data_IF_803378656107
#
_entry.id   IF_803378656107
#
_cell.length_a   1.000
_cell.length_b   1.000
_cell.length_c   1.000
_cell.angle_alpha   90.00
_cell.angle_beta   90.00
_cell.angle_gamma   90.00
#
_symmetry.space_group_name_H-M   'P 1'
#
loop_
_entity.id
_entity.type
_entity.pdbx_description
1 polymer ?
#
# COMPACT_ATOMS: atom_id res chain seq x y z
N UNK A 1 -10.06 -4.10 -0.95
CA UNK A 1 -9.64 -3.66 -2.20
C UNK A 1 -9.28 -5.29 -2.43
N UNK A 2 -9.26 -5.28 -4.49
CA UNK A 2 -9.04 -6.63 -4.82
C UNK A 2 -6.99 -6.97 -4.97
N UNK A 3 -6.76 -8.05 -4.50
CA UNK A 3 -5.25 -8.39 -4.77
C UNK A 3 -5.02 -8.61 -5.86
N UNK A 4 -3.78 -8.14 -6.65
CA UNK A 4 -3.30 -8.06 -8.04
C UNK A 4 -3.30 -9.52 -8.30
N UNK A 5 -4.03 -10.01 -9.09
CA UNK A 5 -3.06 -11.03 -10.00
C UNK A 5 -1.89 -11.09 -10.57
N UNK A 6 -1.35 -12.36 -10.66
CA UNK A 6 -0.05 -12.32 -11.45
C UNK A 6 -0.06 -12.04 -12.61
N UNK A 7 -1.22 -12.05 -13.73
CA UNK A 7 -1.83 -11.90 -15.01
C UNK A 7 -1.52 -10.76 -15.14
N UNK A 8 -2.49 -9.93 -13.99
CA UNK A 8 -2.28 -8.52 -13.95
C UNK A 8 -1.44 -7.36 -14.01
N UNK A 9 -0.37 -8.03 -13.18
CA UNK A 9 1.14 -7.76 -12.73
C UNK A 9 1.52 -7.90 -13.92
N UNK A 10 1.79 -8.94 -14.46
CA UNK A 10 2.43 -8.66 -15.65
C UNK A 10 2.17 -8.31 -17.26
N UNK A 11 0.52 -7.79 -16.89
CA UNK A 11 -0.11 -7.07 -18.19
C UNK A 11 0.71 -5.35 -18.01
N UNK A 12 0.13 -5.03 -16.55
CA UNK A 12 0.86 -4.06 -15.87
C UNK A 12 1.66 -3.00 -16.10
N UNK A 13 3.34 -4.17 -15.89
CA UNK A 13 4.62 -4.14 -15.52
C UNK A 13 5.21 -4.56 -17.53
N UNK A 14 4.31 -4.70 -18.27
CA UNK A 14 4.46 -5.36 -19.77
C UNK A 14 4.20 -3.28 -20.34
N UNK A 15 3.34 -3.03 -20.15
CA UNK A 15 2.72 -1.69 -20.36
C UNK A 15 3.64 -0.33 -19.89
N UNK A 16 4.43 -0.32 -18.41
CA UNK A 16 5.49 -0.20 -17.59
C UNK A 16 6.42 0.16 -18.57
N UNK A 17 7.32 -1.25 -19.37
CA UNK A 17 8.21 -1.50 -19.63
C UNK A 17 7.86 -0.86 -20.85
N UNK A 18 7.09 -1.16 -21.72
CA UNK A 18 6.73 -0.03 -23.16
C UNK A 18 7.29 1.40 -23.18
N UNK A 19 5.95 2.06 -21.88
CA UNK A 19 6.53 3.47 -21.70
C UNK A 19 7.85 3.96 -21.21
N UNK A 20 8.90 3.23 -20.60
CA UNK A 20 10.15 2.86 -20.18
C UNK A 20 11.18 3.23 -21.10
N UNK A 21 10.57 2.42 -22.65
CA UNK A 21 11.40 2.89 -23.62
C UNK A 21 11.39 3.57 -24.48
N UNK A 22 10.29 4.36 -24.60
CA UNK A 22 9.76 5.56 -25.03
C UNK A 22 10.88 6.39 -24.53
N UNK A 23 10.21 7.25 -23.39
CA UNK A 23 11.45 7.65 -22.16
C UNK A 23 12.56 7.60 -22.51
N UNK A 24 13.21 6.25 -22.29
CA UNK A 24 14.34 6.02 -22.43
C UNK A 24 15.76 6.68 -24.08
N UNK A 25 14.60 6.74 -25.22
CA UNK A 25 15.03 7.15 -26.52
C UNK A 25 14.78 8.78 -26.00
N UNK A 26 14.13 8.95 -25.41
CA UNK A 26 14.18 10.29 -25.18
C UNK A 26 14.61 10.82 -24.37
N UNK A 27 15.64 10.17 -23.04
CA UNK A 27 16.45 10.90 -22.33
C UNK A 27 17.42 10.56 -23.32
N UNK A 28 18.10 9.29 -23.91
CA UNK A 28 19.36 9.14 -24.30
C UNK A 28 19.48 10.52 -25.35
N UNK A 29 18.37 10.96 -26.39
CA UNK A 29 18.14 12.19 -27.38
C UNK A 29 18.39 13.34 -26.55
N UNK A 30 18.14 13.47 -25.24
CA UNK A 30 18.54 14.88 -24.61
C UNK A 30 20.05 14.71 -24.17
N UNK A 31 20.82 13.99 -23.79
CA UNK A 31 22.26 13.55 -23.49
C UNK A 31 23.63 13.91 -24.95
N UNK A 32 22.66 13.80 -26.39
CA UNK A 32 23.61 13.94 -27.13
C UNK A 32 24.13 15.13 -27.53
N UNK A 33 24.45 15.45 -27.99
CA UNK A 33 25.46 16.93 -28.71
C UNK A 33 24.81 17.75 -29.61
N UNK A 34 25.07 18.49 -29.56
CA UNK A 34 24.18 19.59 -30.48
C UNK A 34 24.45 18.98 -31.82
N UNK A 35 25.61 18.85 -32.35
CA UNK A 35 25.70 18.29 -33.83
C UNK A 35 25.01 17.23 -34.00
N UNK A 36 24.78 16.65 -33.12
CA UNK A 36 24.04 14.80 -33.34
C UNK A 36 22.74 15.08 -33.07
N UNK A 37 22.36 16.17 -32.32
CA UNK A 37 20.71 16.59 -32.50
C UNK A 37 20.49 17.51 -33.54
N UNK A 38 21.35 18.07 -34.60
CA UNK A 38 21.23 19.22 -35.85
C UNK A 38 20.71 17.87 -36.83
N UNK A 39 21.48 16.70 -36.86
CA UNK A 39 21.03 15.38 -37.90
C UNK A 39 19.77 14.53 -37.39
N UNK A 40 19.79 14.29 -36.13
CA UNK A 40 19.04 13.18 -35.73
C UNK A 40 17.93 13.50 -35.14
N UNK A 41 16.46 13.13 -35.37
CA UNK A 41 15.13 13.35 -35.50
C UNK A 41 14.69 13.02 -34.06
N UNK A 42 14.30 14.47 -32.77
CA UNK A 42 13.28 14.36 -31.67
C UNK A 42 12.83 13.12 -31.44
N UNK A 43 12.91 12.29 -30.71
CA UNK A 43 11.62 11.30 -30.57
C UNK A 43 10.55 12.15 -30.17
N UNK A 44 9.27 11.59 -30.87
CA UNK A 44 7.93 11.83 -30.64
C UNK A 44 7.65 11.08 -29.57
N UNK A 45 7.01 11.15 -28.33
CA UNK A 45 5.65 10.74 -27.62
C UNK A 45 4.57 10.17 -28.48
N UNK A 46 4.28 9.07 -28.28
CA UNK A 46 2.62 8.33 -29.05
C UNK A 46 1.45 9.32 -28.54
N UNK A 47 0.83 9.99 -29.30
CA UNK A 47 -0.38 10.22 -28.81
C UNK A 47 -1.48 10.38 -27.90
N UNK A 48 -1.58 9.38 -27.23
CA UNK A 48 -2.18 8.64 -26.19
C UNK A 48 -0.93 8.47 -25.10
N UNK A 49 0.01 8.42 -25.25
CA UNK A 49 1.23 8.13 -23.98
C UNK A 49 1.29 8.83 -22.81
N UNK A 50 -0.04 9.93 -22.57
CA UNK A 50 -0.05 10.64 -21.19
C UNK A 50 -1.18 9.74 -20.91
N UNK A 51 -2.19 9.44 -21.66
CA UNK A 51 -3.14 9.03 -21.48
C UNK A 51 -3.31 7.56 -20.32
N UNK A 52 -2.30 6.91 -21.52
CA UNK A 52 -1.81 5.18 -20.95
C UNK A 52 -0.96 5.51 -19.51
N UNK A 53 -0.35 6.62 -19.29
CA UNK A 53 0.18 7.01 -18.68
C UNK A 53 -0.94 7.08 -17.35
N UNK A 54 -1.30 7.71 -17.40
CA UNK A 54 -2.71 7.93 -16.57
C UNK A 54 -3.71 6.98 -15.79
N UNK A 55 -3.62 6.20 -17.33
CA UNK A 55 -4.50 4.50 -16.84
C UNK A 55 -3.83 3.66 -15.86
N UNK A 56 -2.23 3.61 -16.26
CA UNK A 56 -1.24 2.46 -15.72
C UNK A 56 -1.31 3.43 -14.26
N UNK A 57 -1.27 4.36 -14.03
CA UNK A 57 -1.37 4.83 -12.72
C UNK A 57 -2.64 4.37 -11.70
N UNK A 58 -3.63 4.76 -12.92
CA UNK A 58 -5.22 4.37 -11.99
C UNK A 58 -5.39 2.94 -11.69
N UNK A 59 -4.72 2.15 -12.58
CA UNK A 59 -4.73 0.50 -12.15
C UNK A 59 -4.15 0.40 -11.08
N UNK A 60 -2.79 0.97 -11.26
CA UNK A 60 -1.95 0.64 -10.13
C UNK A 60 -2.67 0.95 -8.66
N UNK A 61 -3.15 1.94 -8.50
CA UNK A 61 -4.12 2.33 -7.50
C UNK A 61 -5.27 1.62 -7.08
N UNK A 62 -5.72 1.18 -8.09
CA UNK A 62 -7.37 0.09 -8.03
C UNK A 62 -6.98 -0.85 -7.14
N UNK A 63 -5.59 -1.37 -6.86
CA UNK A 63 -5.26 -3.02 -6.21
C UNK A 63 -5.31 -2.15 -4.81
N UNK A 64 -5.25 -3.81 -4.00
CA UNK A 64 -4.50 -3.45 -2.70
C UNK A 64 -3.03 -3.14 -2.77
N UNK A 65 -2.72 -2.66 -1.60
CA UNK A 65 -1.42 -2.08 -1.65
C UNK A 65 -0.43 -3.50 -1.11
N UNK A 66 0.44 -3.73 -1.73
CA UNK A 66 1.50 -5.18 -1.26
C UNK A 66 3.07 -4.45 -1.96
N UNK A 67 3.82 -5.61 -1.82
CA UNK A 67 5.29 -5.51 -2.40
C UNK A 67 4.93 -5.73 -4.24
N UNK A 68 3.93 -6.05 -4.72
CA UNK A 68 3.61 -6.15 -6.34
C UNK A 68 3.48 -4.75 -6.99
N UNK A 69 2.22 -4.51 -6.28
CA UNK A 69 1.60 -2.76 -6.42
C UNK A 69 2.66 -1.76 -5.87
N UNK A 70 3.70 -1.68 -5.56
CA UNK A 70 4.58 -0.86 -4.68
C UNK A 70 5.80 -1.04 -5.79
N UNK A 71 5.78 -2.53 -6.33
CA UNK A 71 7.40 -2.81 -7.37
C UNK A 71 6.42 -1.08 -8.59
N UNK A 72 5.40 -2.01 -8.73
CA UNK A 72 4.99 -1.29 -9.98
C UNK A 72 4.83 0.72 -9.61
N UNK A 73 4.63 0.71 -8.62
CA UNK A 73 4.36 2.20 -8.41
C UNK A 73 5.73 2.81 -8.43
N UNK A 74 6.67 2.16 -8.01
CA UNK A 74 8.40 2.57 -7.99
C UNK A 74 8.73 2.95 -9.40
N UNK A 75 8.41 1.54 -10.62
CA UNK A 75 8.71 1.77 -11.99
C UNK A 75 7.91 2.80 -12.26
N UNK A 76 6.61 3.07 -12.33
CA UNK A 76 5.94 4.12 -12.56
C UNK A 76 6.72 5.48 -12.31
N UNK A 77 6.39 5.95 -10.68
CA UNK A 77 7.83 6.60 -10.71
C UNK A 77 8.81 7.24 -11.14
N UNK A 78 9.67 6.27 -11.05
CA UNK A 78 11.26 6.71 -12.23
C UNK A 78 10.95 7.12 -13.84
N UNK A 79 9.36 6.65 -14.38
CA UNK A 79 9.24 6.79 -15.57
C UNK A 79 8.93 8.65 -15.61
N UNK A 80 8.01 9.15 -14.44
CA UNK A 80 8.08 10.13 -14.35
C UNK A 80 9.03 11.20 -14.12
N UNK A 81 10.10 10.75 -12.86
CA UNK A 81 11.02 11.50 -12.82
C UNK A 81 12.11 11.54 -14.39
N UNK A 82 12.06 10.46 -14.96
CA UNK A 82 12.67 9.99 -16.12
C UNK A 82 12.18 11.50 -17.64
N UNK A 83 11.14 11.57 -17.47
CA UNK A 83 10.53 12.53 -18.52
C UNK A 83 10.60 13.75 -18.25
N UNK A 84 11.11 13.97 -17.43
CA UNK A 84 11.10 15.56 -16.43
C UNK A 84 10.12 16.69 -17.08
N UNK A 85 8.95 16.01 -17.13
CA UNK A 85 7.53 17.41 -17.17
C UNK A 85 7.72 18.04 -16.53
N UNK A 86 6.74 19.30 -16.85
CA UNK A 86 6.28 20.62 -16.47
C UNK A 86 5.53 19.52 -14.75
N UNK A 87 5.12 20.91 -13.75
CA UNK A 87 4.78 20.05 -12.65
C UNK A 87 2.70 20.14 -13.49
N UNK A 88 2.51 19.13 -12.69
CA UNK A 88 1.01 18.68 -13.02
C UNK A 88 0.92 17.86 -14.23
N UNK A 89 1.82 17.48 -15.04
CA UNK A 89 1.30 16.54 -16.12
C UNK A 89 1.26 15.04 -15.69
N UNK A 90 1.54 14.59 -14.35
CA UNK A 90 1.80 13.22 -14.21
C UNK A 90 1.47 13.39 -12.39
N UNK A 91 0.96 12.97 -11.96
CA UNK A 91 1.05 12.67 -10.81
C UNK A 91 1.46 11.23 -10.09
N UNK A 92 2.55 11.45 -9.23
CA UNK A 92 3.19 11.19 -8.55
C UNK A 92 2.37 9.44 -7.86
N UNK A 93 2.99 8.44 -7.58
CA UNK A 93 2.08 7.98 -6.59
C UNK A 93 2.69 7.87 -5.26
N UNK A 94 2.05 8.14 -4.27
CA UNK A 94 2.92 8.22 -2.44
C UNK A 94 3.33 6.50 -2.35
N UNK A 95 4.80 6.33 -2.92
CA UNK A 95 5.31 5.03 -2.45
C UNK A 95 5.95 5.01 -1.49
N UNK A 96 5.94 5.81 -0.14
CA UNK A 96 6.14 5.68 0.63
C UNK A 96 5.37 5.39 1.53
N UNK A 97 4.29 5.74 1.90
CA UNK A 97 3.22 5.50 2.51
C UNK A 97 2.92 3.78 1.94
N UNK A 98 2.78 3.39 0.60
CA UNK A 98 2.78 2.12 0.09
C UNK A 98 4.01 1.19 0.78
N UNK A 99 5.05 1.70 1.05
CA UNK A 99 6.14 0.75 1.66
C UNK A 99 5.64 0.60 3.11
N UNK A 100 5.78 1.62 3.87
CA UNK A 100 5.37 1.74 5.25
C UNK A 100 4.14 0.73 5.26
N UNK A 101 2.94 0.51 4.81
CA UNK A 101 2.03 -0.13 4.60
C UNK A 101 2.28 -1.62 4.38
N UNK A 102 3.39 -1.85 3.69
CA UNK A 102 3.92 -3.30 3.15
C UNK A 102 5.09 -3.78 4.52
N UNK A 103 5.64 -2.68 5.18
CA UNK A 103 5.99 -3.08 5.89
C UNK A 103 4.93 -3.30 7.56
N UNK A 104 4.32 -2.81 7.32
CA UNK A 104 3.00 -3.57 8.43
C UNK A 104 2.54 -4.48 8.25
N UNK A 105 2.48 -4.97 6.97
CA UNK A 105 1.72 -6.53 6.69
C UNK A 105 2.64 -7.27 6.78
N UNK A 106 4.08 -7.24 6.30
CA UNK A 106 5.06 -7.99 7.07
C UNK A 106 5.12 -7.99 8.51
N UNK A 107 5.02 -7.36 9.16
CA UNK A 107 4.63 -7.61 10.98
C UNK A 107 3.75 -7.94 11.33
N UNK A 108 2.71 -8.05 10.96
CA UNK A 108 1.26 -9.04 11.14
C UNK A 108 1.66 -10.19 10.38
N UNK A 109 2.48 -10.56 9.59
CA UNK A 109 2.87 -11.80 8.90
C UNK A 109 3.73 -12.46 9.73
N UNK A 110 4.83 -12.03 10.37
CA UNK A 110 5.75 -12.66 11.06
C UNK A 110 5.05 -12.65 12.21
N UNK A 111 4.52 -11.51 12.99
CA UNK A 111 3.81 -12.20 14.24
C UNK A 111 2.37 -12.99 14.23
N UNK A 112 1.49 -13.09 13.02
CA UNK A 112 1.01 -14.26 13.45
C UNK A 112 1.30 -16.08 13.32
N UNK A 113 3.09 -15.68 12.66
CA UNK A 113 3.57 -17.28 12.68
C UNK A 113 4.34 -17.46 14.48
N UNK A 114 4.57 -16.02 15.29
CA UNK A 114 4.59 -16.31 16.56
C UNK A 114 3.45 -17.16 17.43
N UNK A 115 2.36 -16.51 16.83
CA UNK A 115 0.84 -16.80 17.37
C UNK A 115 0.90 -18.38 16.69
N UNK A 116 1.04 -18.88 15.89
CA UNK A 116 0.96 -20.21 15.68
C UNK A 116 1.42 -21.18 15.98
N UNK A 117 3.06 -20.49 17.16
CA UNK A 117 4.07 -21.84 17.62
C UNK A 117 3.27 -21.57 18.79
N UNK A 118 2.81 -20.29 19.10
CA UNK A 118 2.20 -20.15 20.51
C UNK A 118 0.65 -21.03 21.16
N UNK A 119 -0.14 -20.81 19.83
CA UNK A 119 -1.37 -21.49 20.13
C UNK A 119 -0.86 -23.33 19.75
N UNK A 120 0.19 -23.98 18.98
CA UNK A 120 0.29 -25.28 19.21
C UNK A 120 1.17 -25.45 20.41
N UNK A 121 1.67 -25.03 21.22
CA UNK A 121 1.86 -25.42 22.39
C UNK A 121 0.57 -25.13 23.23
N UNK A 122 -0.04 -24.51 23.70
CA UNK A 122 -1.54 -24.59 24.03
C UNK A 122 -2.11 -26.10 24.08
N UNK A 123 -2.37 -26.28 22.42
CA UNK A 123 -2.73 -27.68 22.02
C UNK A 123 -2.24 -29.03 22.97
N UNK A 124 -0.83 -28.58 23.10
CA UNK A 124 -0.03 -29.57 23.60
C UNK A 124 0.40 -29.67 25.41
N UNK A 125 -0.68 -28.64 25.69
CA UNK A 125 -0.70 -28.19 27.11
C UNK A 125 0.69 -27.51 27.89
N UNK A 126 1.19 -27.19 26.56
CA UNK A 126 2.88 -26.81 27.28
C UNK A 126 2.72 -25.25 27.68
N UNK A 127 2.68 -24.49 28.77
CA UNK A 127 2.78 -23.10 28.90
C UNK A 127 4.26 -22.71 28.54
N UNK A 128 4.07 -22.10 27.53
CA UNK A 128 5.15 -21.16 26.81
C UNK A 128 5.11 -19.47 27.53
N UNK A 129 5.87 -18.65 28.06
CA UNK A 129 5.95 -17.33 27.73
C UNK A 129 5.33 -17.02 26.83
N UNK A 130 4.08 -15.93 26.12
CA UNK A 130 3.65 -15.28 25.92
C UNK A 130 3.56 -13.96 25.61
N UNK A 131 4.55 -12.63 24.56
CA UNK A 131 3.76 -11.29 25.28
C UNK A 131 2.70 -11.15 24.05
N UNK A 132 1.80 -10.22 24.79
CA UNK A 132 1.15 -9.21 24.16
C UNK A 132 1.70 -8.47 23.48
N UNK A 133 2.57 -7.45 24.13
CA UNK A 133 3.00 -6.17 23.62
C UNK A 133 3.26 -6.01 22.21
N UNK A 134 3.23 -6.70 21.58
CA UNK A 134 3.53 -7.25 19.75
C UNK A 134 2.45 -6.59 19.15
N UNK A 135 1.01 -7.42 20.21
CA UNK A 135 0.10 -6.80 19.80
C UNK A 135 -0.76 -6.15 19.88
N UNK A 136 -0.38 -5.22 20.92
CA UNK A 136 -1.23 -4.27 21.08
C UNK A 136 -0.19 -2.97 20.55
N UNK A 137 1.04 -2.88 20.15
CA UNK A 137 1.86 -2.29 19.19
C UNK A 137 1.28 -2.00 18.16
N UNK A 138 0.75 -3.63 16.88
CA UNK A 138 0.45 -3.83 15.89
C UNK A 138 -0.98 -3.58 15.64
N UNK A 139 -1.76 -3.34 16.94
CA UNK A 139 -3.28 -2.64 17.03
C UNK A 139 -3.28 -1.11 17.04
N UNK A 140 -2.33 -0.33 17.72
CA UNK A 140 -2.15 0.74 17.92
C UNK A 140 -1.60 0.99 16.42
N UNK A 141 -0.76 0.81 15.78
CA UNK A 141 -0.29 0.88 14.65
C UNK A 141 -1.50 1.13 13.29
N UNK A 142 -2.07 -0.09 13.55
CA UNK A 142 -3.44 -0.49 12.41
C UNK A 142 -4.34 1.18 12.80
N UNK A 143 -4.61 1.19 13.59
CA UNK A 143 -5.47 2.03 14.29
C UNK A 143 -4.89 3.51 14.05
N UNK A 144 -4.21 4.19 13.54
CA UNK A 144 -3.13 4.81 13.75
C UNK A 144 -3.25 5.30 12.18
N UNK A 145 -3.63 4.67 10.90
CA UNK A 145 -3.70 4.85 9.91
C UNK A 145 -4.08 5.75 9.11
N UNK A 146 -3.90 6.81 8.80
CA UNK A 146 -4.82 8.50 8.25
C UNK A 146 -5.66 7.51 7.02
N UNK A 147 -5.20 6.95 5.92
CA UNK A 147 -5.76 6.16 4.46
C UNK A 147 -6.63 4.81 5.02
N UNK A 148 -7.89 5.74 4.93
CA UNK A 148 -8.92 4.34 5.21
C UNK A 148 -8.92 3.23 4.45
N UNK A 149 -8.33 3.20 3.49
CA UNK A 149 -8.74 2.09 2.90
C UNK A 149 -7.41 1.28 2.93
N UNK A 150 -5.91 1.40 3.69
CA UNK A 150 -5.05 0.51 3.99
C UNK A 150 -5.54 0.72 5.37
N UNK A 151 -5.99 1.42 5.95
CA UNK A 151 -6.40 1.07 7.75
C UNK A 151 -7.34 -0.04 7.46
N UNK A 152 -8.48 -0.76 6.73
CA UNK A 152 -9.17 -1.62 6.15
C UNK A 152 -8.34 -2.50 6.37
N UNK A 153 -7.40 -2.57 4.73
CA UNK A 153 -6.58 -3.64 4.35
C UNK A 153 -5.57 -4.33 5.82
N UNK A 154 -5.56 -3.40 6.49
CA UNK A 154 -4.46 -3.75 7.98
C UNK A 154 -5.04 -5.08 8.50
N UNK A 155 -6.84 -4.01 9.26
CA UNK A 155 -7.41 -4.61 10.07
C UNK A 155 -7.85 -5.94 9.76
N UNK A 156 -8.40 -5.92 8.48
CA UNK A 156 -8.73 -7.04 7.94
C UNK A 156 -8.12 -8.33 8.18
N UNK A 157 -6.66 -8.04 7.66
CA UNK A 157 -5.29 -9.02 7.52
C UNK A 157 -5.29 -9.59 9.35
N UNK A 158 -5.03 -8.63 10.12
CA UNK A 158 -4.37 -8.37 11.63
C UNK A 158 -5.66 -9.10 12.26
N UNK A 159 -6.89 -9.30 11.87
CA UNK A 159 -8.61 -9.92 12.34
C UNK A 159 -7.76 -11.54 12.00
N UNK A 160 -8.14 -11.66 10.94
CA UNK A 160 -7.83 -13.39 10.44
C UNK A 160 -6.91 -13.88 10.56
N UNK A 161 -6.11 -13.39 10.85
CA UNK A 161 -4.50 -14.21 10.80
C UNK A 161 -3.98 -14.34 12.15
N UNK A 162 -4.03 -13.34 13.16
CA UNK A 162 -4.11 -13.14 14.67
C UNK A 162 -5.70 -12.80 15.64
N UNK A 163 -6.11 -12.09 15.39
CA UNK A 163 -7.13 -11.46 16.73
C UNK A 163 -8.02 -13.04 16.76
N UNK A 164 -8.32 -13.24 15.86
CA UNK A 164 -9.80 -14.40 15.44
C UNK A 164 -8.77 -15.86 16.34
N UNK A 165 -7.85 -15.71 15.89
CA UNK A 165 -7.40 -17.16 16.44
C UNK A 165 -6.97 -17.32 17.92
N UNK A 166 -6.30 -16.23 18.25
CA UNK A 166 -5.77 -15.65 19.80
C UNK A 166 -7.47 -15.88 20.63
N UNK A 167 -8.83 -15.07 20.35
CA UNK A 167 -9.29 -14.98 21.05
C UNK A 167 -9.93 -16.07 21.60
N UNK A 168 -9.97 -17.70 20.80
CA UNK A 168 -10.40 -18.40 21.44
C UNK A 168 -9.64 -19.13 22.43
N UNK A 169 -8.38 -18.44 22.36
CA UNK A 169 -7.93 -19.26 23.70
C UNK A 169 -8.08 -18.36 25.38
N UNK A 170 -7.40 -16.85 24.82
CA UNK A 170 -8.02 -15.77 25.67
C UNK A 170 -8.97 -14.60 25.21
N UNK A 171 -9.95 -14.92 25.69
CA UNK A 171 -11.43 -14.20 26.06
C UNK A 171 -10.69 -12.78 26.22
N UNK A 172 -10.23 -12.59 27.17
CA UNK A 172 -10.12 -11.16 28.00
C UNK A 172 -9.27 -10.27 26.87
N UNK A 173 -8.73 -10.55 25.18
CA UNK A 173 -8.40 -9.79 24.59
C UNK A 173 -9.28 -9.54 23.95
N UNK A 174 -10.49 -10.29 23.58
CA UNK A 174 -11.35 -9.76 22.35
C UNK A 174 -12.00 -8.75 23.21
N UNK A 175 -12.44 -8.74 24.98
CA UNK A 175 -12.94 -7.21 25.32
C UNK A 175 -12.59 -6.26 25.12
N UNK A 176 -10.73 -6.04 25.61
CA UNK A 176 -10.14 -4.80 25.60
C UNK A 176 -10.18 -4.78 23.86
N UNK A 177 -9.24 -5.51 23.02
CA UNK A 177 -9.29 -5.30 21.05
C UNK A 177 -10.95 -4.48 20.93
N UNK A 178 -12.06 -4.99 21.49
CA UNK A 178 -13.24 -4.19 21.03
C UNK A 178 -13.23 -2.81 21.66
N UNK A 179 -13.16 -3.10 22.98
CA UNK A 179 -13.04 -1.60 23.58
C UNK A 179 -11.98 -0.46 22.59
N UNK A 180 -11.05 -0.95 22.40
CA UNK A 180 -9.74 -0.04 21.31
C UNK A 180 -10.53 0.37 20.04
N UNK A 181 -11.12 -0.31 19.21
CA UNK A 181 -12.05 -0.33 18.17
C UNK A 181 -12.54 0.69 18.29
N UNK A 182 -14.12 0.56 18.96
CA UNK A 182 -14.74 1.28 19.48
C UNK A 182 -14.31 2.50 19.75
N UNK A 183 -13.24 3.16 20.30
CA UNK A 183 -13.05 4.43 20.88
C UNK A 183 -12.82 5.15 18.98
N UNK A 184 -11.98 4.19 18.35
CA UNK A 184 -11.71 4.93 16.78
C UNK A 184 -13.36 5.34 16.22
N UNK A 185 -14.01 4.50 16.53
CA UNK A 185 -15.43 4.98 15.81
C UNK A 185 -16.37 6.23 16.50
N UNK A 186 -15.84 6.48 17.81
CA UNK A 186 -16.63 7.96 18.40
C UNK A 186 -15.43 8.89 18.25
N UNK A 187 -14.29 8.83 17.87
CA UNK A 187 -13.72 10.33 17.09
C UNK A 187 -14.13 10.75 16.17
N UNK A 188 -15.24 10.29 15.43
CA UNK A 188 -15.72 11.47 14.13
C UNK A 188 -17.11 11.92 14.48
N UNK A 189 -17.49 11.98 15.87
CA UNK A 189 -18.46 13.40 16.39
C UNK A 189 -17.93 14.10 17.10
N UNK A 190 -17.27 15.36 16.31
CA UNK A 190 -17.46 16.61 17.20
C UNK A 190 -18.74 17.27 17.44
N UNK A 191 -19.67 18.15 18.42
CA UNK A 191 -21.09 18.16 18.08
C UNK A 191 -21.52 19.11 17.21
N UNK A 192 -22.44 18.42 16.84
CA UNK A 192 -23.70 19.85 15.95
C UNK A 192 -24.19 20.49 17.33
N UNK A 193 -23.16 21.16 17.71
CA UNK A 193 -24.28 22.55 18.83
C UNK A 193 -24.55 23.42 17.66
N UNK A 194 -26.30 23.35 18.32
CA UNK A 194 -27.01 24.17 17.18
C UNK A 194 -28.34 24.38 17.36
N UNK A 195 -28.76 23.89 17.89
CA UNK A 195 -30.35 23.50 18.52
C UNK A 195 -30.45 25.05 19.45
N UNK A 196 -30.81 26.02 19.44
CA UNK A 196 -31.88 27.24 19.32
C UNK A 196 -32.81 27.87 18.77
N UNK A 197 -34.11 27.36 18.53
CA UNK A 197 -35.45 27.91 18.59
C UNK A 197 -35.48 28.72 19.46
N UNK A 198 -35.96 29.98 19.37
CA UNK A 198 -36.61 30.82 19.80
C UNK A 198 -36.77 31.94 18.81
#
# INVERSE_FOLDING_TARGET
>A
MPIITQEQFNEIKGALKKMQRICSDMVQWRRYSQSLKDILHKPKFPVDFFDKMQEIRSSILFYAVDVNTLALANTYNEICVALKLPQNTLKHIDTNKMQEHTELMDQIRSYAKEVDTYIKHLYQSEKIPFSFEKYWSLLNKICSIDDDTMRKQAKEKFSETIFCRLTQFHPKVYEKTQAALKYDEISDDSPRLGSSAL
#
